data_IF_796055869370
#
_entry.id   IF_796055869370
#
_cell.length_a   1.000
_cell.length_b   1.000
_cell.length_c   1.000
_cell.angle_alpha   90.00
_cell.angle_beta   90.00
_cell.angle_gamma   90.00
#
_symmetry.space_group_name_H-M   'P 1'
#
loop_
_entity.id
_entity.type
_entity.pdbx_description
1 polymer ?
#
# COMPACT_ATOMS: atom_id res chain seq x y z
N UNK A 1 9.34 36.64 2.54
CA UNK A 1 8.20 36.07 2.36
C UNK A 1 6.86 36.68 2.45
N UNK A 2 5.70 36.45 1.28
CA UNK A 2 4.56 37.63 1.89
C UNK A 2 3.60 36.62 2.63
N UNK A 3 3.45 37.26 2.88
CA UNK A 3 1.74 36.58 4.57
C UNK A 3 0.61 36.09 3.38
N UNK A 4 0.36 34.94 3.77
CA UNK A 4 -0.85 34.26 2.52
C UNK A 4 -1.87 34.87 2.83
N UNK A 5 -2.88 35.61 2.37
CA UNK A 5 -3.86 36.05 2.88
C UNK A 5 -5.24 34.79 2.37
N UNK A 6 -5.83 34.30 2.95
CA UNK A 6 -6.84 33.29 2.83
C UNK A 6 -8.21 33.99 3.20
N UNK A 7 -9.41 34.47 2.38
CA UNK A 7 -10.80 34.37 2.64
C UNK A 7 -11.20 32.73 2.59
N UNK A 8 -11.99 32.94 3.91
CA UNK A 8 -13.02 31.54 4.14
C UNK A 8 -14.17 31.86 4.23
N UNK A 9 -15.71 31.20 3.81
CA UNK A 9 -16.65 31.97 4.34
C UNK A 9 -17.05 31.66 5.61
N UNK A 10 -17.21 32.39 6.18
CA UNK A 10 -18.13 32.35 7.65
C UNK A 10 -17.98 31.22 8.48
N UNK A 11 -19.37 30.31 7.82
CA UNK A 11 -19.50 29.11 8.22
C UNK A 11 -18.07 27.86 8.48
N UNK A 12 -17.04 28.15 7.43
CA UNK A 12 -15.68 27.46 7.41
C UNK A 12 -15.01 27.92 8.38
N UNK A 13 -14.88 29.36 8.46
CA UNK A 13 -14.37 29.97 9.85
C UNK A 13 -14.49 29.58 11.19
N UNK A 14 -15.86 29.82 11.31
CA UNK A 14 -15.89 29.23 12.54
C UNK A 14 -16.05 27.54 12.55
N UNK A 15 -16.05 26.77 11.90
CA UNK A 15 -15.70 25.44 12.26
C UNK A 15 -14.39 24.72 12.19
N UNK A 16 -13.71 25.54 11.55
CA UNK A 16 -12.26 25.39 11.66
C UNK A 16 -11.52 26.00 13.06
N UNK A 17 -11.89 27.17 13.33
CA UNK A 17 -11.54 28.14 14.71
C UNK A 17 -12.46 26.72 15.88
N UNK A 18 -13.34 26.13 15.97
CA UNK A 18 -13.85 25.01 16.90
C UNK A 18 -12.90 24.23 16.84
N UNK A 19 -12.71 23.63 15.92
CA UNK A 19 -11.73 22.60 15.72
C UNK A 19 -10.58 22.73 15.84
N UNK A 20 -10.00 23.89 15.94
CA UNK A 20 -8.59 24.54 16.25
C UNK A 20 -8.41 24.58 17.59
N UNK A 21 -9.69 24.91 18.49
CA UNK A 21 -9.62 25.22 19.88
C UNK A 21 -9.69 24.06 20.32
N UNK A 22 -10.30 22.63 19.64
CA UNK A 22 -10.11 21.38 20.60
C UNK A 22 -9.24 20.57 20.24
N UNK A 23 -8.04 21.30 19.50
CA UNK A 23 -6.47 20.86 19.70
C UNK A 23 -5.75 21.66 20.09
N UNK A 24 -6.46 22.74 21.15
CA UNK A 24 -5.32 23.50 21.69
C UNK A 24 -4.07 23.96 20.59
N UNK A 25 -4.55 24.67 19.50
CA UNK A 25 -3.48 25.22 18.57
C UNK A 25 -4.02 26.24 17.78
N UNK A 26 -3.20 26.97 17.49
CA UNK A 26 -3.75 28.25 17.05
C UNK A 26 -5.05 27.99 15.55
N UNK A 27 -5.27 28.59 14.83
CA UNK A 27 -6.63 28.72 13.49
C UNK A 27 -5.18 28.31 12.33
N UNK A 28 -3.93 28.93 12.30
CA UNK A 28 -3.06 29.32 11.34
C UNK A 28 -2.78 27.90 11.39
N UNK A 29 -2.36 27.17 12.64
CA UNK A 29 -1.23 25.83 12.53
C UNK A 29 -1.98 25.15 12.56
N UNK A 30 -3.66 25.17 12.44
CA UNK A 30 -4.53 24.21 12.57
C UNK A 30 -4.90 23.49 10.99
N UNK A 31 -4.64 24.80 9.73
CA UNK A 31 -5.07 24.90 8.78
C UNK A 31 -3.93 24.33 7.97
N UNK A 32 -2.58 24.57 8.25
CA UNK A 32 -1.42 24.09 7.97
C UNK A 32 -1.25 23.05 8.50
N UNK A 33 -1.41 22.45 9.23
CA UNK A 33 -1.02 20.67 9.65
C UNK A 33 -2.21 19.99 9.14
N UNK A 34 -3.38 20.81 8.34
CA UNK A 34 -4.48 19.90 7.57
C UNK A 34 -3.63 20.04 5.86
N UNK A 35 -3.20 21.06 5.87
CA UNK A 35 -2.96 21.03 4.41
C UNK A 35 -1.54 20.00 4.32
N UNK A 36 -0.61 19.94 4.76
CA UNK A 36 0.40 19.36 5.12
C UNK A 36 -0.04 17.81 5.45
N UNK A 37 -1.27 17.79 6.13
CA UNK A 37 -1.87 16.44 6.32
C UNK A 37 -2.16 16.11 4.83
N UNK A 38 -3.02 16.48 4.72
CA UNK A 38 -3.48 16.06 2.80
C UNK A 38 -2.09 15.91 1.90
N UNK A 39 -1.04 16.59 1.70
CA UNK A 39 -0.01 16.42 1.18
C UNK A 39 0.36 15.47 1.39
N UNK A 40 0.35 14.60 2.38
CA UNK A 40 1.85 13.61 3.50
C UNK A 40 0.96 12.65 2.42
N UNK A 41 -0.45 12.46 2.12
CA UNK A 41 -1.36 11.28 2.46
C UNK A 41 -1.20 10.90 1.06
N UNK A 42 -1.35 12.59 0.11
CA UNK A 42 -1.24 12.23 -1.14
C UNK A 42 0.22 11.87 -1.78
N UNK A 43 1.25 11.91 -1.04
CA UNK A 43 2.24 11.29 -1.24
C UNK A 43 2.40 9.94 -1.03
N UNK A 44 2.14 9.75 -0.05
CA UNK A 44 2.17 8.18 0.48
C UNK A 44 1.59 7.54 -0.35
N UNK A 45 0.00 7.92 -0.86
CA UNK A 45 -0.98 7.37 -2.26
C UNK A 45 0.03 7.07 -3.41
N UNK A 46 0.79 7.96 -3.11
CA UNK A 46 1.63 8.23 -4.91
C UNK A 46 2.76 6.88 -5.16
N UNK A 47 3.48 7.09 -3.94
CA UNK A 47 4.81 6.19 -3.77
C UNK A 47 3.74 4.83 -3.87
N UNK A 48 2.72 4.44 -2.81
CA UNK A 48 2.12 2.92 -3.37
C UNK A 48 1.62 2.86 -4.50
N UNK A 49 1.09 4.35 -5.59
CA UNK A 49 0.73 3.83 -6.65
C UNK A 49 1.71 3.11 -7.42
N UNK A 50 2.69 3.63 -7.63
CA UNK A 50 3.96 3.39 -8.64
C UNK A 50 4.10 2.00 -8.13
N UNK A 51 4.24 1.71 -7.14
CA UNK A 51 4.65 -0.22 -6.29
C UNK A 51 3.93 -0.89 -6.58
N UNK A 52 2.78 -0.34 -6.05
CA UNK A 52 1.87 -1.53 -5.21
C UNK A 52 0.37 -1.25 -6.41
N UNK A 53 0.06 -0.42 -6.66
CA UNK A 53 -1.00 -0.16 -7.51
C UNK A 53 -1.66 -0.02 -6.73
N UNK A 54 -2.88 -0.65 -6.81
CA UNK A 54 -4.34 -0.53 -6.21
C UNK A 54 -4.69 -1.23 -4.81
N UNK A 55 -3.73 -2.14 -4.71
CA UNK A 55 -3.57 -3.29 -3.71
C UNK A 55 -3.56 -2.79 -2.12
N UNK A 56 -3.08 -1.50 -2.45
CA UNK A 56 -2.75 -0.94 -1.01
C UNK A 56 -3.46 0.39 -0.78
N UNK A 57 -4.23 0.93 0.13
CA UNK A 57 -4.62 2.11 0.78
C UNK A 57 -4.10 3.06 2.15
N UNK A 58 -3.90 3.74 1.59
CA UNK A 58 -3.54 4.44 2.83
C UNK A 58 -4.39 5.19 3.59
N UNK A 59 -4.77 5.09 5.05
CA UNK A 59 -5.58 6.11 5.80
C UNK A 59 -4.99 7.23 6.04
N UNK A 60 -6.10 8.04 7.28
CA UNK A 60 -5.15 9.34 7.83
C UNK A 60 -3.75 9.22 8.14
N UNK A 61 -2.88 10.29 8.15
CA UNK A 61 -1.47 10.22 8.40
C UNK A 61 -1.97 10.48 9.83
N UNK A 62 -0.92 10.08 10.47
CA UNK A 62 -1.10 10.62 12.49
C UNK A 62 0.48 10.84 12.61
N UNK A 63 0.42 12.13 12.98
CA UNK A 63 2.01 12.93 13.38
C UNK A 63 2.40 12.78 14.99
N UNK A 64 3.77 11.63 14.30
CA UNK A 64 4.35 10.76 15.82
C UNK A 64 5.43 11.51 15.74
N UNK A 65 5.22 12.09 17.55
CA UNK A 65 5.99 13.23 17.78
C UNK A 65 6.01 14.11 18.20
N UNK A 66 6.35 14.78 18.99
CA UNK A 66 6.36 16.44 19.67
C UNK A 66 7.22 17.77 18.80
N UNK A 67 8.15 16.90 17.29
CA UNK A 67 8.25 17.70 16.52
C UNK A 67 7.39 17.49 15.32
N UNK A 68 6.83 18.62 14.64
CA UNK A 68 6.56 18.46 13.39
C UNK A 68 6.83 17.20 12.24
N UNK A 69 7.73 16.62 12.18
CA UNK A 69 8.73 16.78 11.39
C UNK A 69 8.68 15.24 11.01
N UNK A 70 7.88 14.24 11.23
CA UNK A 70 7.63 13.14 10.90
C UNK A 70 6.29 12.48 11.06
N UNK A 71 5.01 12.42 9.56
CA UNK A 71 4.47 11.62 9.68
C UNK A 71 4.46 10.55 9.55
N UNK A 72 3.48 9.52 9.78
CA UNK A 72 2.80 8.33 10.01
C UNK A 72 1.85 7.68 9.18
N UNK A 73 2.10 6.97 8.04
CA UNK A 73 0.87 6.81 7.29
C UNK A 73 0.63 5.23 7.05
N UNK A 74 -0.43 5.02 7.85
CA UNK A 74 -0.85 3.18 8.11
C UNK A 74 -1.34 2.91 6.67
N UNK A 75 -1.24 2.09 6.59
CA UNK A 75 -1.31 1.21 5.23
C UNK A 75 -2.23 0.21 5.49
N UNK A 76 -3.19 0.09 4.47
CA UNK A 76 -3.76 -1.00 4.75
C UNK A 76 -4.14 -1.55 3.36
N UNK A 77 -4.71 -3.03 3.36
CA UNK A 77 -5.08 -3.80 2.19
C UNK A 77 -6.36 -3.32 1.37
N UNK A 78 -6.48 -2.92 0.26
CA UNK A 78 -7.64 -2.95 -0.33
C UNK A 78 -8.61 -3.79 -0.42
N UNK A 79 -8.64 -4.95 0.54
CA UNK A 79 -9.91 -6.06 0.49
C UNK A 79 -10.41 -5.58 1.35
N UNK A 80 -12.05 -6.66 1.38
CA UNK A 80 -12.58 -6.65 2.50
C UNK A 80 -13.04 -7.67 3.38
N UNK A 81 -12.29 -7.58 4.77
CA UNK A 81 -12.07 -6.47 5.61
C UNK A 81 -10.83 -5.81 5.55
N UNK A 82 -10.67 -4.63 5.35
CA UNK A 82 -9.22 -3.92 5.46
C UNK A 82 -8.18 -4.14 6.63
N UNK A 83 -7.10 -5.03 6.12
CA UNK A 83 -6.20 -5.38 6.97
C UNK A 83 -5.41 -4.63 7.05
N UNK A 84 -4.06 -3.94 7.87
CA UNK A 84 -3.15 -3.04 8.03
C UNK A 84 -2.22 -4.03 7.89
N UNK A 85 -1.47 -3.31 7.05
CA UNK A 85 -0.25 -4.53 7.02
C UNK A 85 1.30 -3.62 7.22
N UNK A 86 1.55 -2.25 7.72
CA UNK A 86 2.16 -1.51 8.38
C UNK A 86 1.98 -0.55 7.89
N UNK A 87 3.41 0.77 7.97
CA UNK A 87 3.28 2.21 7.66
C UNK A 87 4.28 2.84 7.07
N UNK A 88 4.12 4.27 6.89
CA UNK A 88 4.91 4.41 5.71
C UNK A 88 5.38 6.26 6.44
N UNK A 89 6.81 6.48 6.60
CA UNK A 89 6.96 7.64 7.20
C UNK A 89 6.98 8.30 6.44
N UNK A 90 7.05 9.65 6.46
CA UNK A 90 7.08 10.83 5.68
C UNK A 90 7.57 12.10 6.28
N UNK A 91 8.70 12.81 5.70
CA UNK A 91 9.09 13.99 6.11
C UNK A 91 7.53 14.88 5.84
N UNK A 92 7.50 15.71 7.20
CA UNK A 92 6.87 16.64 7.40
C UNK A 92 6.70 18.30 6.31
N UNK A 93 8.34 18.21 6.36
CA UNK A 93 8.75 19.76 5.61
C UNK A 93 8.81 19.28 3.94
N UNK A 94 9.84 18.07 3.72
CA UNK A 94 9.74 17.58 2.35
C UNK A 94 8.79 17.31 1.45
N UNK A 95 8.01 16.57 2.31
CA UNK A 95 6.82 15.45 1.83
C UNK A 95 7.96 14.09 1.55
N UNK A 96 8.88 13.84 2.00
CA UNK A 96 9.73 12.95 0.93
C UNK A 96 9.18 11.51 2.14
N UNK A 97 10.00 10.22 1.21
CA UNK A 97 9.26 8.90 1.87
C UNK A 97 10.28 9.09 2.95
N UNK A 98 10.51 8.90 3.89
CA UNK A 98 11.81 8.40 4.80
C UNK A 98 12.01 7.06 5.10
N UNK A 99 11.06 6.10 5.18
CA UNK A 99 11.26 4.32 5.39
C UNK A 99 9.51 4.08 5.68
N UNK A 100 9.90 2.75 5.07
CA UNK A 100 8.66 1.78 5.50
C UNK A 100 8.99 0.79 6.42
N UNK A 101 7.75 0.73 6.47
CA UNK A 101 7.98 -0.96 7.59
C UNK A 101 8.36 -2.09 6.44
N UNK A 102 8.75 -3.03 7.32
CA UNK A 102 9.38 -4.27 6.55
C UNK A 102 8.43 -4.88 5.98
N UNK A 103 7.25 -4.91 6.40
CA UNK A 103 5.87 -5.89 6.21
C UNK A 103 5.59 -5.15 4.67
N UNK A 104 5.51 -3.90 4.52
CA UNK A 104 5.01 -2.83 3.45
C UNK A 104 5.87 -3.08 2.50
N UNK A 105 7.19 -3.24 2.62
CA UNK A 105 8.43 -3.17 1.66
C UNK A 105 8.98 -4.63 0.93
N UNK A 106 8.49 -5.49 1.73
CA UNK A 106 8.26 -6.85 1.43
C UNK A 106 6.83 -6.98 0.55
N UNK A 107 5.73 -6.84 1.15
CA UNK A 107 4.71 -6.69 0.45
C UNK A 107 5.05 -5.78 -1.42
N UNK A 108 5.29 -4.89 -1.56
CA UNK A 108 5.51 -4.19 -2.77
C UNK A 108 6.73 -4.92 -3.39
N UNK A 109 8.25 -5.43 -2.95
CA UNK A 109 9.31 -6.09 -3.44
C UNK A 109 8.56 -7.40 -4.26
N UNK A 110 7.81 -7.96 -3.19
CA UNK A 110 7.14 -9.35 -3.44
C UNK A 110 6.03 -9.10 -4.59
N UNK A 111 5.59 -8.12 -5.19
CA UNK A 111 4.16 -7.84 -5.45
C UNK A 111 3.03 -8.46 -5.08
N UNK A 112 2.59 -8.89 -3.47
CA UNK A 112 2.00 -9.38 -2.99
C UNK A 112 0.69 -8.81 -3.13
N UNK A 113 0.30 -7.72 -3.96
CA UNK A 113 -0.33 -7.12 -4.49
C UNK A 113 -1.36 -7.42 -5.30
N UNK A 114 -1.76 -9.25 -4.32
CA UNK A 114 -2.94 -9.92 -4.90
C UNK A 114 -4.01 -9.67 -4.25
N UNK A 115 -5.23 -9.53 -5.53
CA UNK A 115 -6.70 -9.39 -4.65
C UNK A 115 -7.33 -10.18 -3.95
N UNK A 116 -6.62 -10.81 -2.82
CA UNK A 116 -6.40 -12.23 -2.37
C UNK A 116 -6.84 -13.31 -2.91
N UNK A 117 -5.92 -13.37 -4.17
CA UNK A 117 -5.75 -14.27 -5.03
C UNK A 117 -4.93 -15.36 -4.36
N UNK A 118 -4.93 -16.71 -4.21
CA UNK A 118 -4.37 -17.87 -4.06
C UNK A 118 -2.77 -17.96 -4.81
N UNK A 119 -2.11 -17.96 -4.51
CA UNK A 119 -0.93 -18.47 -5.48
C UNK A 119 -0.12 -19.65 -4.92
N UNK A 120 0.40 -20.51 -5.69
CA UNK A 120 1.12 -21.46 -5.42
C UNK A 120 2.31 -21.37 -4.21
N UNK A 121 2.24 -22.42 -3.27
CA UNK A 121 3.14 -22.17 -1.79
C UNK A 121 4.62 -21.87 -2.15
N UNK A 122 5.14 -21.47 -1.78
CA UNK A 122 6.36 -20.80 -1.88
C UNK A 122 7.39 -21.99 -2.20
N UNK A 123 7.60 -23.06 -1.55
CA UNK A 123 8.23 -24.06 -1.74
C UNK A 123 8.22 -24.86 -3.26
N UNK A 124 6.66 -24.45 -3.52
CA UNK A 124 6.42 -25.12 -4.88
C UNK A 124 6.86 -24.26 -5.86
N UNK A 125 6.94 -22.91 -5.72
CA UNK A 125 7.37 -21.90 -6.56
C UNK A 125 8.51 -21.97 -6.63
N UNK A 126 9.38 -22.27 -5.46
CA UNK A 126 11.19 -21.94 -6.20
C UNK A 126 11.37 -23.79 -6.37
N UNK A 127 10.82 -24.79 -6.57
CA UNK A 127 10.80 -26.33 -7.27
C UNK A 127 10.32 -25.80 -8.32
N UNK A 128 9.67 -25.53 -8.90
CA UNK A 128 9.28 -25.06 -10.02
C UNK A 128 9.97 -24.57 -10.99
N UNK A 129 11.02 -23.64 -10.46
CA UNK A 129 12.08 -22.71 -10.93
C UNK A 129 13.51 -23.26 -11.21
N UNK A 130 13.43 -24.31 -10.20
CA UNK A 130 14.64 -24.96 -10.00
C UNK A 130 14.50 -26.46 -11.66
N UNK A 131 13.24 -26.83 -11.31
CA UNK A 131 12.97 -27.84 -12.28
C UNK A 131 13.07 -26.97 -13.88
N UNK A 132 12.44 -25.44 -13.89
CA UNK A 132 12.23 -25.06 -15.21
C UNK A 132 13.87 -24.75 -15.33
N UNK A 133 14.63 -24.58 -14.51
CA UNK A 133 16.64 -24.11 -15.01
C UNK A 133 16.73 -25.19 -14.96
N UNK A 134 16.83 -26.47 -14.58
CA UNK A 134 17.22 -27.79 -14.90
C UNK A 134 16.70 -28.12 -16.53
N UNK A 135 15.71 -27.85 -16.62
CA UNK A 135 14.94 -28.21 -18.14
C UNK A 135 15.90 -27.29 -19.50
N UNK A 136 16.54 -26.24 -19.25
CA UNK A 136 17.30 -25.10 -19.72
C UNK A 136 18.57 -25.80 -20.00
N UNK A 137 19.34 -26.46 -18.98
CA UNK A 137 20.75 -26.73 -19.06
C UNK A 137 20.37 -28.26 -19.65
N UNK A 138 19.44 -29.03 -18.92
CA UNK A 138 19.50 -30.86 -19.19
C UNK A 138 18.38 -31.42 -19.91
N UNK A 139 18.23 -32.93 -20.56
CA UNK A 139 16.91 -33.21 -20.55
C UNK A 139 16.75 -33.98 -19.47
N UNK A 140 15.38 -33.32 -18.95
CA UNK A 140 14.96 -34.06 -17.70
C UNK A 140 14.32 -35.47 -18.05
N UNK A 141 14.31 -36.38 -16.39
CA UNK A 141 13.76 -37.67 -16.82
C UNK A 141 12.26 -37.16 -17.06
N UNK A 142 11.72 -38.42 -16.76
CA UNK A 142 10.43 -38.80 -17.19
C UNK A 142 9.63 -38.21 -15.68
N UNK A 143 10.05 -38.35 -14.44
CA UNK A 143 9.28 -37.85 -13.46
C UNK A 143 9.48 -36.53 -13.15
N UNK A 144 10.87 -35.99 -13.32
CA UNK A 144 10.70 -34.22 -13.58
C UNK A 144 10.21 -33.90 -13.93
N UNK A 145 9.82 -34.09 -15.07
CA UNK A 145 8.76 -33.36 -16.53
C UNK A 145 7.27 -33.73 -16.04
N UNK A 146 7.00 -34.68 -14.95
CA UNK A 146 5.90 -34.97 -14.59
C UNK A 146 5.33 -34.00 -13.24
N UNK A 147 6.37 -33.63 -12.70
CA UNK A 147 6.12 -32.72 -11.50
C UNK A 147 6.32 -31.54 -12.17
N UNK A 148 7.30 -31.02 -13.61
CA UNK A 148 6.76 -29.38 -14.12
C UNK A 148 5.56 -29.42 -14.58
N UNK A 149 4.85 -30.25 -14.98
CA UNK A 149 2.97 -30.56 -15.74
C UNK A 149 2.39 -30.46 -14.47
N UNK A 150 2.48 -30.95 -13.31
CA UNK A 150 1.49 -30.78 -12.22
C UNK A 150 1.59 -29.57 -11.52
N UNK A 151 3.03 -29.14 -11.74
CA UNK A 151 2.57 -27.48 -10.64
C UNK A 151 2.99 -26.62 -11.90
N UNK A 152 2.78 -26.64 -12.86
CA UNK A 152 2.18 -25.59 -13.78
C UNK A 152 0.07 -25.87 -13.59
N UNK A 153 -0.10 -27.06 -14.45
CA UNK A 153 -1.20 -27.15 -13.77
C UNK A 153 -1.77 -26.26 -12.70
N UNK A 154 -1.40 -26.84 -11.24
CA UNK A 154 -1.84 -26.13 -9.95
C UNK A 154 -1.40 -24.46 -9.91
N UNK A 155 -0.83 -24.32 -10.49
CA UNK A 155 -0.56 -22.69 -10.49
C UNK A 155 -1.60 -22.18 -11.69
N UNK A 156 -2.13 -22.92 -12.83
CA UNK A 156 -2.99 -22.58 -13.73
C UNK A 156 -4.72 -22.50 -13.19
N UNK A 157 -4.74 -23.81 -12.30
CA UNK A 157 -5.79 -23.93 -11.48
C UNK A 157 -6.45 -22.41 -10.65
N UNK A 158 -5.22 -22.20 -9.78
CA UNK A 158 -5.56 -21.21 -8.84
C UNK A 158 -5.81 -20.14 -9.51
N UNK A 159 -4.67 -19.48 -10.76
CA UNK A 159 -5.25 -18.66 -11.73
C UNK A 159 -6.40 -18.27 -12.26
N UNK A 160 -7.13 -19.46 -12.55
CA UNK A 160 -8.21 -19.41 -12.92
C UNK A 160 -9.40 -19.16 -12.16
N UNK A 161 -9.29 -19.99 -10.90
CA UNK A 161 -10.10 -19.39 -9.58
C UNK A 161 -9.76 -17.70 -8.69
N UNK A 162 -9.25 -17.25 -9.20
CA UNK A 162 -8.52 -16.14 -8.66
C UNK A 162 -9.33 -15.22 -9.91
N UNK A 163 -9.34 -15.31 -11.40
CA UNK A 163 -10.06 -14.51 -12.28
C UNK A 163 -11.57 -14.94 -11.58
N UNK A 164 -12.03 -15.81 -11.12
CA UNK A 164 -13.63 -15.91 -11.12
C UNK A 164 -13.74 -15.15 -10.28
N UNK A 165 -13.17 -15.50 -8.85
CA UNK A 165 -12.85 -14.08 -7.88
C UNK A 165 -13.39 -13.06 -7.68
N UNK A 166 -12.64 -12.22 -9.03
CA UNK A 166 -12.11 -11.64 -9.83
C UNK A 166 -13.60 -10.82 -10.67
N UNK A 167 -14.04 -11.81 -10.92
CA UNK A 167 -15.30 -11.51 -12.17
C UNK A 167 -16.63 -11.40 -10.85
N UNK A 168 -16.39 -11.89 -10.29
CA UNK A 168 -18.19 -12.08 -9.32
C UNK A 168 -17.39 -10.74 -8.48
N UNK A 169 -16.48 -10.44 -8.18
CA UNK A 169 -16.36 -9.12 -7.16
C UNK A 169 -16.30 -7.37 -7.94
N UNK A 170 -16.21 -7.59 -9.57
CA UNK A 170 -16.52 -6.90 -10.38
C UNK A 170 -18.03 -6.52 -10.92
N UNK A 171 -18.72 -7.83 -10.85
CA UNK A 171 -20.24 -7.57 -11.37
C UNK A 171 -21.17 -7.66 -10.34
N UNK A 172 -20.68 -7.61 -9.29
CA UNK A 172 -21.58 -7.34 -7.69
C UNK A 172 -21.89 -5.88 -7.47
#
# INVERSE_FOLDING_TARGET
MRPLTISLPDYLYEKLTQQAKGSKISLEDFVLCQLERDEVRDTALTFLRKRAGRCLIAREPILKGSSRAIWVVPIFTNVDPPVEVGEIHVAAETGEVLSTEMDVAEMIENGHVSFGFESLAIEKQERLTELLALNNERVLDLEEKQEIEALVAEEQALQIQNLERLEKRLLS
#
